data_IF_295525907444
#
_entry.id   IF_295525907444
#
_cell.length_a   1.000
_cell.length_b   1.000
_cell.length_c   1.000
_cell.angle_alpha   90.00
_cell.angle_beta   90.00
_cell.angle_gamma   90.00
#
_symmetry.space_group_name_H-M   'P 1'
#
loop_
_entity.id
_entity.type
_entity.pdbx_description
1 polymer ?
#
# COMPACT_ATOMS: atom_id res chain seq x y z
N UNK A 1 22.34 3.41 -8.38
CA UNK A 1 21.02 2.17 -8.51
C UNK A 1 20.81 2.38 -10.03
N UNK A 2 21.98 2.58 -10.83
CA UNK A 2 22.09 2.25 -12.06
C UNK A 2 21.83 1.43 -13.52
N UNK A 3 21.78 -0.05 -12.73
CA UNK A 3 21.47 -1.07 -13.11
C UNK A 3 20.06 -1.67 -12.99
N UNK A 4 19.63 -2.01 -13.72
CA UNK A 4 18.00 -2.35 -13.45
C UNK A 4 17.67 -3.51 -13.03
N UNK A 5 18.77 -4.64 -12.39
CA UNK A 5 18.28 -5.33 -11.36
C UNK A 5 19.30 -5.12 -10.43
N UNK A 6 18.75 -4.47 -9.42
CA UNK A 6 19.73 -4.31 -7.81
C UNK A 6 19.17 -4.39 -6.67
N UNK A 7 19.56 -5.26 -5.77
CA UNK A 7 19.44 -5.37 -4.37
C UNK A 7 20.58 -4.70 -3.60
N UNK A 8 19.94 -4.02 -2.11
CA UNK A 8 21.22 -4.04 -1.21
C UNK A 8 20.72 -4.05 0.20
N UNK A 9 20.97 -5.14 1.01
CA UNK A 9 20.29 -5.62 2.12
C UNK A 9 21.52 -5.77 2.91
N UNK A 10 21.50 -5.30 4.42
CA UNK A 10 22.77 -5.19 5.14
C UNK A 10 24.47 -4.88 4.73
N UNK A 11 24.89 -5.35 4.47
CA UNK A 11 26.45 -5.42 3.63
C UNK A 11 26.56 -6.06 2.50
N UNK A 12 25.00 -6.85 2.24
CA UNK A 12 25.18 -7.07 0.93
C UNK A 12 24.45 -6.54 -0.34
N UNK A 13 25.07 -6.82 -1.75
CA UNK A 13 24.40 -6.20 -3.08
C UNK A 13 24.91 -6.86 -4.12
N UNK A 14 24.03 -6.67 -4.94
CA UNK A 14 24.12 -7.28 -6.45
C UNK A 14 23.40 -6.45 -7.18
N UNK A 15 23.78 -6.22 -8.52
CA UNK A 15 23.65 -5.50 -9.28
C UNK A 15 23.97 -6.19 -11.13
N UNK A 16 22.79 -5.98 -11.94
CA UNK A 16 22.67 -6.39 -13.21
C UNK A 16 21.81 -5.42 -13.93
N UNK A 17 22.56 -5.74 -15.15
CA UNK A 17 21.54 -5.14 -16.33
C UNK A 17 20.81 -5.59 -16.75
N UNK A 18 21.34 -6.80 -17.12
CA UNK A 18 20.50 -8.43 -17.89
C UNK A 18 20.64 -9.56 -16.61
N UNK A 19 19.77 -10.42 -16.82
CA UNK A 19 19.59 -11.53 -16.00
C UNK A 19 20.12 -12.63 -16.97
N UNK A 20 20.60 -13.83 -16.16
CA UNK A 20 20.71 -15.12 -17.46
C UNK A 20 19.45 -15.17 -18.37
N UNK A 21 19.87 -15.89 -19.41
CA UNK A 21 18.69 -16.18 -20.50
C UNK A 21 18.41 -17.80 -19.81
N UNK A 22 19.17 -18.64 -19.37
CA UNK A 22 19.24 -20.00 -19.11
C UNK A 22 18.54 -20.13 -17.96
N UNK A 23 17.34 -20.97 -17.40
CA UNK A 23 16.73 -21.18 -16.09
C UNK A 23 17.81 -21.72 -15.28
N UNK A 24 18.71 -22.53 -15.43
CA UNK A 24 19.37 -22.88 -14.61
C UNK A 24 20.51 -21.71 -13.74
N UNK A 25 21.02 -20.90 -14.59
CA UNK A 25 21.86 -19.90 -14.57
C UNK A 25 20.52 -19.19 -13.49
N UNK A 26 19.87 -18.82 -13.86
CA UNK A 26 19.10 -17.78 -12.98
C UNK A 26 18.46 -18.16 -11.73
N UNK A 27 17.88 -19.54 -12.07
CA UNK A 27 17.80 -20.43 -10.53
C UNK A 27 19.03 -19.78 -9.47
N UNK A 28 20.28 -20.18 -9.95
CA UNK A 28 21.19 -20.31 -9.19
C UNK A 28 21.48 -18.84 -8.48
N UNK A 29 21.26 -17.94 -9.67
CA UNK A 29 21.53 -16.61 -9.07
C UNK A 29 20.40 -15.94 -8.02
N UNK A 30 19.34 -16.40 -8.60
CA UNK A 30 18.23 -16.13 -7.50
C UNK A 30 18.33 -17.27 -5.87
N UNK A 31 18.98 -18.50 -6.14
CA UNK A 31 19.17 -18.64 -4.68
C UNK A 31 20.23 -18.16 -4.01
N UNK A 32 21.35 -17.92 -4.75
CA UNK A 32 22.21 -16.49 -4.32
C UNK A 32 21.87 -15.23 -3.63
N UNK A 33 21.13 -14.42 -4.22
CA UNK A 33 20.44 -13.79 -4.09
C UNK A 33 19.59 -14.43 -2.27
N UNK A 34 18.84 -15.10 -2.64
CA UNK A 34 17.51 -15.50 -1.49
C UNK A 34 18.81 -15.59 -0.31
N UNK A 35 19.65 -16.39 -0.42
CA UNK A 35 20.47 -16.51 0.48
C UNK A 35 21.17 -15.10 1.77
N UNK A 36 20.74 -13.76 1.07
CA UNK A 36 21.07 -12.88 1.79
C UNK A 36 19.79 -12.02 2.01
N UNK A 37 18.94 -12.33 0.79
CA UNK A 37 17.72 -10.96 1.35
C UNK A 37 16.74 -11.87 2.36
N UNK A 38 16.48 -13.41 1.81
CA UNK A 38 14.97 -13.64 3.12
C UNK A 38 15.50 -13.37 4.61
N UNK A 39 16.60 -14.08 4.78
CA UNK A 39 17.28 -13.55 5.90
C UNK A 39 17.24 -12.47 6.70
N UNK A 40 17.26 -11.55 5.82
CA UNK A 40 17.33 -10.01 6.37
C UNK A 40 15.99 -9.46 6.36
N UNK A 41 15.09 -9.85 5.20
CA UNK A 41 13.72 -9.74 5.34
C UNK A 41 12.75 -10.03 6.56
N UNK A 42 13.56 -11.51 6.76
CA UNK A 42 12.45 -12.03 8.29
C UNK A 42 13.19 -11.42 9.50
N UNK A 43 14.58 -10.91 9.70
CA UNK A 43 14.80 -10.00 10.48
C UNK A 43 14.15 -8.79 10.74
N UNK A 44 13.81 -7.68 9.40
CA UNK A 44 13.40 -6.67 9.14
C UNK A 44 11.96 -7.03 9.71
N UNK A 45 10.93 -7.52 9.27
CA UNK A 45 9.54 -8.41 9.66
C UNK A 45 9.55 -8.85 11.29
N UNK A 46 10.69 -9.07 12.03
CA UNK A 46 10.47 -9.02 13.21
C UNK A 46 10.48 -7.88 14.09
N UNK A 47 11.12 -6.77 13.75
CA UNK A 47 10.82 -5.33 14.35
C UNK A 47 9.82 -5.33 15.07
N UNK A 48 10.53 -3.96 16.13
CA UNK A 48 9.45 -4.27 17.27
C UNK A 48 8.32 -3.44 16.90
N UNK A 49 8.15 -2.23 15.68
CA UNK A 49 6.87 -1.64 14.46
C UNK A 49 6.78 -1.81 13.52
N UNK A 50 6.89 -2.40 12.67
CA UNK A 50 6.75 -3.04 11.60
C UNK A 50 5.23 -1.94 10.71
N UNK A 51 5.90 -1.52 9.78
CA UNK A 51 4.65 -0.39 8.73
C UNK A 51 5.00 -0.74 7.70
N UNK A 52 3.52 -1.68 6.98
CA UNK A 52 3.82 -1.79 5.01
C UNK A 52 3.05 -0.34 4.23
N UNK A 53 4.24 0.16 3.71
CA UNK A 53 3.64 1.02 2.87
C UNK A 53 2.86 0.41 1.77
N UNK A 54 1.68 0.79 0.80
CA UNK A 54 1.42 -0.08 -0.33
C UNK A 54 0.65 1.30 -1.34
N UNK A 55 1.96 1.57 -2.61
CA UNK A 55 1.00 2.03 -3.63
C UNK A 55 0.24 1.52 -4.79
N UNK A 56 -0.10 2.45 -5.92
CA UNK A 56 -0.98 1.81 -7.03
C UNK A 56 0.37 0.87 -7.43
N UNK A 57 1.13 0.62 -7.64
CA UNK A 57 2.18 -0.53 -8.12
C UNK A 57 1.85 -1.78 -7.33
N UNK A 58 1.09 -1.74 -6.36
CA UNK A 58 0.63 -3.57 -5.40
C UNK A 58 -0.55 -3.80 -6.20
N UNK A 59 -1.61 -2.64 -6.60
CA UNK A 59 -2.72 -2.80 -7.27
C UNK A 59 -2.13 -3.22 -8.86
N UNK A 60 -1.48 -2.69 -9.75
CA UNK A 60 -1.28 -3.27 -10.73
C UNK A 60 -0.19 -4.03 -10.90
N UNK A 61 0.52 -4.61 -9.95
CA UNK A 61 1.32 -6.18 -10.00
C UNK A 61 0.71 -7.53 -9.58
N UNK A 62 -0.88 -6.81 -8.71
CA UNK A 62 -1.89 -8.15 -8.55
C UNK A 62 -2.74 -8.22 -10.00
N UNK A 63 -3.02 -7.18 -10.38
CA UNK A 63 -4.04 -6.78 -11.54
C UNK A 63 -3.67 -7.33 -12.83
N UNK A 64 -1.81 -7.62 -13.22
CA UNK A 64 -0.96 -7.80 -13.69
C UNK A 64 -1.14 -9.77 -13.89
N UNK A 65 -1.05 -9.92 -12.77
CA UNK A 65 -1.09 -11.30 -12.63
C UNK A 65 -2.45 -12.16 -12.80
N UNK A 66 -3.27 -11.31 -12.41
CA UNK A 66 -5.26 -11.39 -13.47
C UNK A 66 -5.31 -11.32 -14.61
N UNK A 67 -4.23 -10.97 -14.90
CA UNK A 67 -4.55 -10.54 -16.76
C UNK A 67 -5.29 -9.47 -16.98
N UNK A 68 -5.45 -8.20 -15.85
CA UNK A 68 -6.13 -7.21 -16.07
C UNK A 68 -5.32 -6.18 -15.64
N UNK A 69 -5.67 -4.86 -16.86
CA UNK A 69 -5.18 -3.63 -16.48
C UNK A 69 -5.12 -2.70 -15.50
N UNK A 70 -4.59 -2.24 -14.59
CA UNK A 70 -5.24 -1.30 -13.37
C UNK A 70 -5.25 0.12 -13.67
N UNK A 71 -6.15 0.50 -13.10
CA UNK A 71 -6.60 2.31 -13.20
C UNK A 71 -5.48 2.65 -13.55
N UNK A 72 -5.43 3.66 -14.39
CA UNK A 72 -4.51 4.65 -15.31
C UNK A 72 -4.95 6.10 -14.47
N UNK A 73 -3.41 6.77 -13.91
CA UNK A 73 -3.80 8.26 -13.32
C UNK A 73 -3.49 8.92 -14.54
N UNK A 74 -3.65 9.10 -15.75
CA UNK A 74 -3.31 9.87 -17.24
C UNK A 74 -4.59 11.11 -16.47
N UNK A 75 -4.11 12.18 -17.49
CA UNK A 75 -5.30 13.33 -17.22
C UNK A 75 -6.09 12.96 -18.32
N UNK A 76 -7.55 13.64 -17.35
CA UNK A 76 -8.78 13.95 -18.21
C UNK A 76 -9.03 14.87 -18.97
N UNK A 77 -10.09 15.39 -19.48
CA UNK A 77 -10.98 16.74 -20.07
C UNK A 77 -11.71 17.12 -19.14
N UNK A 78 -12.33 17.87 -18.83
CA UNK A 78 -13.60 18.22 -17.58
C UNK A 78 -14.59 18.81 -18.55
N UNK A 79 -13.80 19.23 -19.83
CA UNK A 79 -14.98 19.33 -21.16
C UNK A 79 -15.50 21.04 -20.60
N UNK A 80 -14.75 22.17 -20.29
CA UNK A 80 -15.34 23.34 -19.49
C UNK A 80 -14.11 24.43 -20.52
N UNK A 81 -14.16 25.65 -20.19
CA UNK A 81 -13.84 26.34 -20.78
C UNK A 81 -12.12 26.73 -20.25
N UNK A 82 -12.00 26.47 -19.08
CA UNK A 82 -11.07 26.18 -17.57
C UNK A 82 -9.85 25.25 -17.92
N UNK A 83 -10.36 23.93 -18.74
CA UNK A 83 -9.11 22.95 -19.05
C UNK A 83 -7.80 23.22 -19.30
N UNK A 84 -7.84 23.99 -20.19
CA UNK A 84 -6.06 24.67 -20.19
C UNK A 84 -5.69 25.45 -19.02
N UNK A 85 -6.59 26.04 -18.10
CA UNK A 85 -6.00 26.77 -17.07
C UNK A 85 -5.71 25.90 -16.03
N UNK A 86 -6.98 25.03 -15.75
CA UNK A 86 -6.44 23.53 -14.72
C UNK A 86 -5.25 22.92 -15.62
N UNK A 87 -4.72 22.53 -16.44
CA UNK A 87 -3.87 21.85 -16.92
C UNK A 87 -2.55 22.66 -16.43
N UNK A 88 -2.56 23.82 -16.19
CA UNK A 88 -1.57 24.51 -16.75
C UNK A 88 -1.49 24.82 -14.81
N UNK A 89 -2.14 24.94 -14.14
CA UNK A 89 -1.86 24.81 -12.52
C UNK A 89 -1.94 23.70 -12.01
N UNK A 90 -1.68 22.46 -12.94
CA UNK A 90 -1.74 21.19 -11.94
C UNK A 90 -0.54 20.78 -12.67
N UNK A 91 -0.10 21.08 -13.77
CA UNK A 91 1.30 20.91 -14.25
C UNK A 91 2.18 22.03 -13.10
N UNK A 92 2.41 23.38 -13.13
CA UNK A 92 3.11 24.29 -11.93
C UNK A 92 3.67 23.50 -10.81
N UNK A 93 2.51 22.65 -10.54
CA UNK A 93 2.25 21.87 -8.50
C UNK A 93 2.79 20.74 -8.74
N UNK A 94 3.12 19.99 -10.31
CA UNK A 94 3.38 18.60 -10.20
C UNK A 94 5.29 19.04 -10.49
N UNK A 95 5.55 19.81 -11.33
CA UNK A 95 6.69 20.74 -11.52
C UNK A 95 7.82 21.08 -9.92
N UNK A 96 6.82 21.83 -9.01
CA UNK A 96 6.65 22.43 -7.66
C UNK A 96 7.46 21.48 -7.09
N UNK A 97 6.44 19.99 -7.04
CA UNK A 97 6.65 18.80 -5.59
C UNK A 97 7.72 17.92 -6.47
N UNK A 98 8.42 18.37 -8.09
CA UNK A 98 9.25 17.69 -8.65
C UNK A 98 8.68 16.02 -8.89
N UNK A 99 7.63 16.30 -9.08
CA UNK A 99 6.91 14.76 -9.24
C UNK A 99 6.92 14.64 -10.91
N UNK A 100 7.16 15.79 -11.94
CA UNK A 100 7.57 15.34 -13.07
C UNK A 100 5.94 15.99 -13.98
N UNK A 101 5.18 15.17 -14.70
CA UNK A 101 3.77 15.29 -15.43
C UNK A 101 2.84 15.33 -14.66
N UNK A 102 1.97 15.99 -14.99
CA UNK A 102 0.69 16.34 -14.08
C UNK A 102 0.08 15.35 -14.29
N UNK A 103 -1.10 14.73 -13.30
CA UNK A 103 -1.54 13.50 -13.15
C UNK A 103 -2.91 13.75 -13.20
N UNK A 104 -3.89 13.08 -12.91
CA UNK A 104 -5.68 13.12 -13.20
C UNK A 104 -5.80 13.51 -11.09
N UNK A 105 -4.86 13.08 -10.13
CA UNK A 105 -4.91 13.80 -8.96
C UNK A 105 -5.07 15.31 -9.07
N UNK A 106 -3.32 15.55 -9.80
CA UNK A 106 -3.11 17.17 -9.94
C UNK A 106 -3.81 18.07 -10.62
N UNK A 107 -5.34 17.47 -11.51
CA UNK A 107 -6.13 17.95 -11.98
C UNK A 107 -7.18 18.37 -11.03
N UNK A 108 -7.39 17.52 -10.09
CA UNK A 108 -8.97 16.60 -9.36
C UNK A 108 -8.72 17.99 -8.51
N UNK A 109 -7.43 18.23 -8.18
CA UNK A 109 -6.90 19.22 -6.99
C UNK A 109 -6.97 20.60 -7.57
N UNK A 110 -6.56 21.18 -8.45
CA UNK A 110 -6.54 22.46 -9.54
C UNK A 110 -7.81 22.77 -9.56
N UNK A 111 -8.65 21.60 -9.93
CA UNK A 111 -10.35 22.30 -10.61
C UNK A 111 -11.40 22.62 -9.26
N UNK A 112 -10.95 21.40 -8.10
CA UNK A 112 -11.42 21.75 -7.39
C UNK A 112 -11.13 22.69 -6.57
N UNK A 113 -10.10 23.35 -5.95
CA UNK A 113 -9.73 24.69 -6.08
C UNK A 113 -10.52 25.85 -6.61
N UNK A 114 -10.34 25.94 -7.53
CA UNK A 114 -10.90 26.91 -9.28
C UNK A 114 -12.72 26.51 -8.89
N UNK A 115 -13.14 25.45 -8.68
CA UNK A 115 -14.63 25.22 -7.94
C UNK A 115 -14.64 26.31 -6.87
N UNK A 116 -14.42 25.81 -6.04
CA UNK A 116 -14.77 26.84 -4.98
C UNK A 116 -14.42 28.24 -5.14
N UNK A 117 -13.28 29.38 -5.96
CA UNK A 117 -13.13 30.23 -6.09
C UNK A 117 -14.69 30.87 -7.49
N UNK A 118 -14.77 29.92 -8.09
CA UNK A 118 -16.19 29.84 -8.85
C UNK A 118 -16.85 30.33 -8.17
N UNK A 119 -17.71 29.39 -7.15
CA UNK A 119 -18.46 29.19 -5.73
C UNK A 119 -18.78 30.75 -5.71
N UNK A 120 -17.82 31.94 -5.83
CA UNK A 120 -17.90 32.99 -5.11
C UNK A 120 -18.37 34.09 -5.81
N UNK A 121 -18.12 34.01 -7.67
CA UNK A 121 -17.52 35.00 -8.34
C UNK A 121 -18.46 34.57 -9.24
N UNK A 122 -19.00 33.57 -10.25
CA UNK A 122 -19.51 33.11 -10.85
C UNK A 122 -20.34 31.29 -11.17
N UNK A 123 -21.74 31.62 -10.46
CA UNK A 123 -22.34 30.53 -10.36
C UNK A 123 -22.77 29.64 -11.36
N UNK A 124 -22.61 29.98 -12.50
CA UNK A 124 -22.98 29.22 -13.82
C UNK A 124 -21.93 28.13 -14.25
N UNK A 125 -20.70 29.14 -14.29
CA UNK A 125 -19.60 28.38 -14.37
C UNK A 125 -19.31 27.50 -13.10
N UNK A 126 -19.20 27.98 -11.99
CA UNK A 126 -19.17 26.67 -10.99
C UNK A 126 -19.73 25.41 -11.18
N UNK A 127 -21.19 25.58 -12.01
CA UNK A 127 -21.90 24.30 -11.99
C UNK A 127 -21.67 23.77 -13.16
N UNK A 128 -21.03 24.63 -14.28
CA UNK A 128 -20.02 24.03 -15.49
C UNK A 128 -19.57 22.68 -15.10
N UNK A 129 -18.31 23.44 -14.33
CA UNK A 129 -17.02 22.74 -13.42
C UNK A 129 -17.47 21.63 -13.09
N UNK A 130 -18.39 22.02 -11.91
CA UNK A 130 -18.69 20.52 -10.83
C UNK A 130 -19.12 19.62 -11.90
N UNK A 131 -20.33 19.69 -12.65
CA UNK A 131 -20.75 18.67 -13.62
C UNK A 131 -19.54 18.02 -14.45
N UNK A 132 -18.75 18.49 -14.99
CA UNK A 132 -17.11 18.39 -15.30
C UNK A 132 -16.42 17.26 -14.53
N UNK A 133 -16.47 17.58 -13.20
CA UNK A 133 -15.56 16.74 -12.54
C UNK A 133 -16.78 15.68 -11.78
N UNK A 134 -17.46 15.67 -11.80
CA UNK A 134 -18.62 14.85 -10.77
C UNK A 134 -18.47 13.59 -12.28
N UNK A 135 -18.52 14.32 -13.46
CA UNK A 135 -18.43 13.27 -14.61
C UNK A 135 -16.87 12.43 -14.51
N UNK A 136 -15.73 12.95 -14.65
CA UNK A 136 -14.61 12.34 -14.51
C UNK A 136 -14.52 11.88 -12.72
N UNK A 137 -14.55 12.07 -11.96
CA UNK A 137 -14.83 11.46 -10.50
C UNK A 137 -15.41 10.21 -10.86
N UNK A 138 -16.89 9.75 -11.30
CA UNK A 138 -17.64 9.18 -11.88
C UNK A 138 -17.02 8.18 -12.90
N UNK A 139 -16.69 8.48 -14.02
CA UNK A 139 -15.44 7.75 -14.82
C UNK A 139 -14.02 6.94 -13.85
N UNK A 140 -13.51 7.83 -12.93
CA UNK A 140 -12.48 7.28 -12.10
C UNK A 140 -12.97 6.27 -11.31
N UNK A 141 -13.86 6.30 -10.72
CA UNK A 141 -14.53 4.96 -9.47
C UNK A 141 -14.94 3.98 -10.42
N UNK A 142 -15.51 4.31 -11.46
CA UNK A 142 -16.25 3.05 -12.59
C UNK A 142 -14.70 1.89 -13.20
N UNK A 143 -13.55 2.65 -13.20
CA UNK A 143 -12.55 2.12 -13.29
C UNK A 143 -11.88 1.66 -12.56
N UNK A 144 -11.76 1.91 -11.57
CA UNK A 144 -11.46 1.24 -10.07
C UNK A 144 -12.41 -0.26 -10.00
N UNK A 145 -13.71 0.10 -10.04
CA UNK A 145 -14.27 -1.16 -9.85
C UNK A 145 -13.93 -2.07 -10.58
N UNK A 146 -13.86 -1.99 -11.95
CA UNK A 146 -13.80 -2.34 -13.48
C UNK A 146 -12.08 -3.20 -12.86
N UNK A 147 -11.30 -2.79 -12.07
CA UNK A 147 -10.31 -3.14 -11.92
C UNK A 147 -10.72 -4.31 -10.86
N UNK A 148 -11.12 -4.16 -9.88
CA UNK A 148 -11.68 -5.21 -8.65
C UNK A 148 -12.22 -6.06 -9.81
N UNK A 149 -13.17 -5.78 -9.96
CA UNK A 149 -13.93 -7.14 -10.58
C UNK A 149 -12.99 -7.72 -11.55
N UNK A 150 -12.24 -6.99 -12.65
CA UNK A 150 -11.33 -8.25 -13.48
C UNK A 150 -10.63 -9.07 -12.43
N UNK A 151 -10.03 -8.87 -11.58
CA UNK A 151 -9.16 -9.25 -10.34
C UNK A 151 -9.78 -10.42 -10.09
N UNK A 152 -11.00 -10.43 -9.66
CA UNK A 152 -11.65 -11.43 -8.94
C UNK A 152 -11.82 -12.53 -10.27
N UNK A 153 -12.17 -12.19 -11.69
CA UNK A 153 -12.80 -12.76 -12.99
C UNK A 153 -11.62 -13.29 -12.58
N UNK A 154 -10.13 -12.78 -13.34
CA UNK A 154 -9.05 -12.67 -14.30
C UNK A 154 -9.16 -13.25 -15.20
N UNK A 155 -8.18 -13.77 -16.06
CA UNK A 155 -8.56 -14.19 -17.89
C UNK A 155 -8.86 -15.19 -18.11
N UNK A 156 -8.54 -15.92 -17.23
CA UNK A 156 -8.96 -17.51 -16.99
C UNK A 156 -8.86 -17.69 -15.34
N UNK A 157 -9.34 -18.93 -15.08
CA UNK A 157 -8.49 -19.83 -13.32
C UNK A 157 -7.60 -20.07 -13.30
N UNK A 158 -6.69 -20.36 -14.03
CA UNK A 158 -4.85 -19.92 -13.85
C UNK A 158 -4.36 -18.44 -13.62
N UNK A 159 -4.56 -17.52 -13.88
CA UNK A 159 -4.07 -16.18 -13.98
C UNK A 159 -4.94 -15.79 -12.54
N UNK A 160 -6.12 -15.66 -11.83
CA UNK A 160 -6.99 -15.61 -10.74
C UNK A 160 -6.31 -16.70 -9.83
N UNK A 161 -6.68 -17.95 -9.71
CA UNK A 161 -5.54 -18.31 -8.91
C UNK A 161 -4.42 -17.85 -8.52
N UNK A 162 -3.33 -17.40 -9.45
CA UNK A 162 -1.97 -17.03 -9.19
C UNK A 162 -1.69 -15.44 -8.84
N UNK A 163 -3.10 -15.01 -9.43
CA UNK A 163 -3.62 -13.44 -8.55
C UNK A 163 -3.79 -13.64 -6.85
N UNK A 164 -4.66 -14.24 -6.72
CA UNK A 164 -5.26 -14.30 -5.12
C UNK A 164 -4.22 -15.27 -4.51
N UNK A 165 -3.14 -16.15 -5.19
CA UNK A 165 -2.27 -16.89 -4.20
C UNK A 165 -1.11 -15.55 -3.98
N UNK A 166 -0.78 -14.96 -4.96
CA UNK A 166 0.38 -13.61 -4.70
C UNK A 166 -0.22 -12.83 -3.64
N UNK A 167 -1.53 -12.46 -3.98
CA UNK A 167 -2.12 -11.53 -2.92
C UNK A 167 -2.08 -11.82 -1.21
N UNK A 168 -2.55 -13.36 -1.13
CA UNK A 168 -2.47 -13.80 0.27
C UNK A 168 -1.03 -14.24 0.82
N UNK A 169 -0.10 -14.44 -0.02
CA UNK A 169 0.94 -14.55 0.60
C UNK A 169 1.80 -13.36 0.82
N UNK A 170 1.72 -12.89 -0.03
CA UNK A 170 2.57 -11.31 0.51
C UNK A 170 1.49 -10.88 1.67
N UNK A 171 0.34 -10.63 1.94
CA UNK A 171 -0.43 -10.44 2.92
C UNK A 171 0.21 -10.77 4.33
N UNK A 172 0.06 -12.51 4.11
CA UNK A 172 0.56 -12.86 5.32
C UNK A 172 1.75 -13.09 5.31
N UNK A 173 3.01 -12.56 4.83
CA UNK A 173 4.37 -12.79 5.02
C UNK A 173 4.34 -12.04 6.18
N UNK A 174 3.99 -10.20 5.72
CA UNK A 174 3.81 -9.53 6.58
C UNK A 174 3.16 -9.41 8.05
N UNK A 175 1.92 -10.17 7.97
CA UNK A 175 1.05 -9.85 8.83
C UNK A 175 1.10 -11.32 10.01
N UNK A 176 2.18 -12.30 10.15
CA UNK A 176 2.33 -13.14 10.38
C UNK A 176 3.51 -13.23 11.48
N UNK A 177 3.54 -11.69 12.65
CA UNK A 177 4.21 -11.34 13.32
C UNK A 177 3.97 -12.56 14.29
N UNK A 178 5.17 -12.42 15.38
CA UNK A 178 5.44 -13.12 16.85
C UNK A 178 4.21 -12.28 17.58
N UNK A 179 3.85 -12.75 18.87
CA UNK A 179 2.47 -12.46 19.70
C UNK A 179 3.00 -11.26 20.51
N UNK A 180 4.70 -11.34 21.11
CA UNK A 180 5.42 -10.11 21.70
C UNK A 180 5.17 -9.09 20.93
N UNK A 181 4.88 -9.44 19.18
CA UNK A 181 5.50 -7.80 18.86
C UNK A 181 4.13 -7.13 18.50
N UNK A 182 4.00 -5.85 18.09
CA UNK A 182 2.88 -5.36 17.69
C UNK A 182 2.65 -5.46 16.46
N UNK A 183 0.92 -5.46 16.50
CA UNK A 183 0.63 -5.24 15.02
C UNK A 183 1.38 -5.10 13.41
N UNK A 184 0.87 -5.21 12.47
CA UNK A 184 1.33 -5.10 11.68
C UNK A 184 0.33 -3.87 11.21
N UNK A 185 1.12 -2.53 10.83
CA UNK A 185 0.04 -1.32 10.48
C UNK A 185 0.47 -1.25 9.14
N UNK A 186 -0.63 -1.65 8.33
CA UNK A 186 -0.74 -1.10 6.67
C UNK A 186 -1.41 0.08 6.45
N UNK A 187 -0.21 0.81 5.65
CA UNK A 187 -0.76 2.01 4.87
C UNK A 187 -0.36 2.28 3.55
N UNK A 188 -1.88 2.69 2.93
CA UNK A 188 -1.78 2.64 1.29
C UNK A 188 -2.14 4.31 1.12
N UNK A 189 -1.62 4.54 -0.35
CA UNK A 189 -2.46 5.67 -1.03
C UNK A 189 -3.34 5.36 -1.96
N UNK A 190 -3.67 3.67 -2.38
CA UNK A 190 -4.73 3.64 -3.26
C UNK A 190 -6.40 3.44 -2.46
N UNK A 191 -7.31 4.19 -3.56
CA UNK A 191 -8.19 4.29 -3.29
C UNK A 191 -8.97 2.86 -3.56
N UNK A 192 -8.74 1.88 -4.52
CA UNK A 192 -9.20 0.65 -4.52
C UNK A 192 -8.79 -0.52 -3.03
N UNK A 193 -9.99 -1.44 -2.75
CA UNK A 193 -10.17 -2.14 -1.63
C UNK A 193 -9.25 -3.58 -1.86
N UNK A 194 -8.40 -3.74 -2.65
CA UNK A 194 -7.28 -4.81 -2.68
C UNK A 194 -7.01 -5.10 -1.20
N UNK A 195 -6.54 -4.68 -0.26
CA UNK A 195 -5.87 -5.25 0.92
C UNK A 195 -7.54 -5.37 1.48
N UNK A 196 -8.13 -4.63 1.61
CA UNK A 196 -9.56 -5.76 2.37
C UNK A 196 -9.58 -6.93 1.93
N UNK A 197 -10.38 -6.64 0.84
CA UNK A 197 -10.15 -8.21 0.04
C UNK A 197 -8.75 -9.03 0.12
N UNK A 198 -8.03 -9.04 0.36
CA UNK A 198 -6.97 -9.67 0.04
C UNK A 198 -7.11 -10.19 1.81
N UNK A 199 -7.11 -9.17 2.70
CA UNK A 199 -7.36 -9.78 4.29
C UNK A 199 -8.59 -10.48 4.26
N UNK A 200 -9.68 -10.38 3.69
CA UNK A 200 -10.63 -11.19 3.98
C UNK A 200 -10.46 -13.06 3.26
N UNK A 201 -9.86 -12.66 2.28
CA UNK A 201 -9.60 -14.52 1.63
C UNK A 201 -8.42 -14.88 2.55
N UNK A 202 -7.39 -14.34 3.00
CA UNK A 202 -6.48 -14.62 4.05
C UNK A 202 -6.78 -14.82 5.35
N UNK A 203 -8.27 -14.76 5.95
CA UNK A 203 -8.72 -14.72 7.34
C UNK A 203 -8.16 -13.53 8.28
N UNK A 204 -7.02 -12.60 7.93
CA UNK A 204 -6.91 -11.16 8.55
C UNK A 204 -7.87 -10.42 8.58
N UNK A 205 -7.55 -10.35 10.15
CA UNK A 205 -9.71 -9.28 10.88
C UNK A 205 -8.16 -7.54 10.82
N UNK A 206 -8.89 -6.53 9.86
CA UNK A 206 -8.59 -5.15 9.65
C UNK A 206 -8.93 -4.60 11.42
N UNK A 207 -8.23 -3.82 11.59
CA UNK A 207 -8.75 -2.61 13.06
C UNK A 207 -8.46 -1.66 12.04
N UNK A 208 -9.29 -0.73 11.60
CA UNK A 208 -9.17 0.66 11.20
C UNK A 208 -9.64 2.01 11.90
N UNK A 209 -10.12 3.01 11.40
CA UNK A 209 -11.17 3.86 12.11
C UNK A 209 -12.52 4.06 12.25
N UNK A 210 -12.70 3.16 11.56
CA UNK A 210 -14.69 3.02 10.96
C UNK A 210 -14.83 1.81 12.42
N UNK A 211 -16.02 2.61 13.15
CA UNK A 211 -17.01 2.29 13.68
C UNK A 211 -18.00 1.94 13.74
N UNK A 212 -18.11 0.36 13.96
CA UNK A 212 -20.25 0.36 13.43
C UNK A 212 -20.01 -0.72 12.41
N UNK A 213 -21.25 -2.17 12.48
CA UNK A 213 -21.57 -2.93 11.23
C UNK A 213 -22.33 -3.19 10.68
N UNK A 214 -23.26 -2.11 10.51
CA UNK A 214 -24.20 -1.62 9.36
C UNK A 214 -23.81 -0.35 8.54
N UNK A 215 -23.30 0.80 9.27
CA UNK A 215 -22.99 1.94 8.60
C UNK A 215 -21.71 2.29 9.74
N UNK A 216 -20.67 2.18 9.33
CA UNK A 216 -19.57 1.95 9.78
C UNK A 216 -19.17 4.09 9.88
N UNK A 217 -19.11 4.46 11.18
CA UNK A 217 -18.65 5.71 11.28
C UNK A 217 -16.85 6.10 11.50
N UNK A 218 -16.05 6.89 10.34
CA UNK A 218 -14.94 7.50 11.10
C UNK A 218 -15.06 7.79 12.04
N UNK A 219 -13.70 7.61 13.11
CA UNK A 219 -13.49 7.93 14.61
C UNK A 219 -12.32 8.89 14.60
N UNK A 220 -12.50 10.08 15.03
CA UNK A 220 -10.81 10.70 14.40
C UNK A 220 -10.64 10.53 16.28
N UNK A 221 -11.41 9.80 17.14
CA UNK A 221 -10.63 9.60 18.23
C UNK A 221 -9.32 8.43 18.21
N UNK A 222 -8.08 9.14 18.57
CA UNK A 222 -6.87 8.12 19.02
C UNK A 222 -7.12 7.19 20.55
N UNK A 223 -8.18 6.09 20.28
CA UNK A 223 -8.69 5.23 21.23
C UNK A 223 -7.90 3.88 20.81
N UNK A 224 -6.83 3.64 21.36
CA UNK A 224 -5.97 2.02 21.07
C UNK A 224 -6.89 0.75 21.25
N UNK A 225 -7.71 0.29 20.52
CA UNK A 225 -8.45 -1.05 20.65
C UNK A 225 -7.56 -1.77 19.60
N UNK A 226 -7.69 -3.06 20.44
CA UNK A 226 -6.78 -4.75 20.07
C UNK A 226 -7.83 -5.17 20.31
N UNK A 227 -7.69 -6.69 19.75
CA UNK A 227 -8.26 -8.18 20.12
C UNK A 227 -7.76 -9.19 20.70
N UNK A 228 -7.92 -9.64 21.43
CA UNK A 228 -7.40 -10.33 22.34
C UNK A 228 -8.59 -11.80 22.34
N UNK A 229 -8.02 -12.70 22.75
CA UNK A 229 -9.22 -14.24 22.37
C UNK A 229 -8.48 -14.84 24.06
N UNK A 230 -9.04 -15.46 25.16
CA UNK A 230 -9.16 -16.17 26.10
C UNK A 230 -8.88 -17.31 25.93
N UNK A 231 -7.90 -18.17 25.65
CA UNK A 231 -7.01 -19.32 25.55
C UNK A 231 -8.21 -20.39 26.61
N UNK A 232 -8.76 -21.72 26.36
CA UNK A 232 -9.97 -22.37 27.21
C UNK A 232 -8.39 -23.14 28.25
N UNK A 233 -9.45 -23.23 29.40
CA UNK A 233 -8.48 -23.69 30.43
C UNK A 233 -7.43 -22.82 31.13
N UNK A 234 -7.07 -21.83 30.92
CA UNK A 234 -5.82 -20.55 31.26
C UNK A 234 -6.90 -19.99 32.06
N UNK A 235 -6.66 -19.59 33.41
CA UNK A 235 -6.88 -18.07 34.13
C UNK A 235 -5.64 -17.39 34.00
N UNK A 236 -5.60 -16.57 33.52
CA UNK A 236 -4.40 -15.58 32.88
C UNK A 236 -4.67 -14.12 32.13
N UNK A 237 -3.66 -13.70 31.93
CA UNK A 237 -3.48 -12.35 30.61
C UNK A 237 -4.27 -12.73 29.25
N UNK A 238 -5.09 -11.53 28.78
CA UNK A 238 -5.67 -12.00 27.63
C UNK A 238 -4.64 -12.34 26.54
N UNK A 239 -4.82 -13.16 25.47
CA UNK A 239 -3.52 -13.13 24.47
C UNK A 239 -3.90 -12.38 22.78
N UNK A 240 -2.86 -11.54 22.31
CA UNK A 240 -3.01 -11.13 21.09
C UNK A 240 -3.49 -12.19 20.30
N UNK A 241 -5.09 -11.70 19.68
CA UNK A 241 -5.02 -12.84 18.72
C UNK A 241 -4.54 -12.74 17.03
N UNK A 242 -3.90 -13.76 16.93
CA UNK A 242 -3.09 -13.75 15.73
C UNK A 242 -4.22 -13.27 14.49
N UNK A 243 -3.52 -12.96 13.25
CA UNK A 243 -3.76 -12.63 11.99
C UNK A 243 -4.93 -11.35 12.10
N UNK A 244 -4.57 -10.28 12.78
CA UNK A 244 -5.11 -9.10 12.88
C UNK A 244 -3.98 -8.14 12.58
N UNK A 245 -4.22 -6.92 11.88
CA UNK A 245 -3.79 -5.89 11.11
C UNK A 245 -4.44 -4.74 11.45
N UNK A 246 -3.39 -3.36 11.49
CA UNK A 246 -3.80 -1.93 11.53
C UNK A 246 -4.13 -1.86 10.16
N UNK A 247 -5.52 -1.23 8.98
CA UNK A 247 -4.99 -0.26 8.10
C UNK A 247 -5.31 0.86 8.31
N UNK A 248 -4.59 1.60 7.66
CA UNK A 248 -4.87 3.11 7.41
C UNK A 248 -5.07 3.64 6.00
N UNK A 249 -5.76 4.06 5.26
CA UNK A 249 -5.94 4.42 3.54
C UNK A 249 -5.46 6.19 3.96
N UNK A 250 -4.32 6.61 3.09
CA UNK A 250 -4.09 8.19 3.14
C UNK A 250 -4.75 9.06 2.38
N UNK A 251 -5.35 8.35 1.57
CA UNK A 251 -6.00 9.45 0.62
C UNK A 251 -7.46 9.41 0.62
N UNK A 252 -7.87 8.13 1.33
CA UNK A 252 -9.32 7.82 0.98
C UNK A 252 -9.49 6.45 0.78
N UNK A 253 -10.79 6.64 0.27
CA UNK A 253 -10.97 4.97 -0.43
C UNK A 253 -12.42 5.05 -0.96
N UNK A 254 -13.06 4.32 -2.41
CA UNK A 254 -13.64 4.44 -3.54
C UNK A 254 -15.12 4.38 -2.40
N UNK A 255 -14.94 4.05 -1.26
CA UNK A 255 -15.90 3.23 -0.09
C UNK A 255 -16.42 4.41 0.77
N UNK A 256 -15.63 5.47 1.06
CA UNK A 256 -15.88 6.55 1.88
C UNK A 256 -16.84 7.93 1.18
N UNK A 257 -17.59 8.16 2.21
CA UNK A 257 -18.67 8.95 2.28
C UNK A 257 -19.00 10.15 3.17
N UNK A 258 -18.18 11.10 2.78
CA UNK A 258 -18.96 12.69 3.62
C UNK A 258 -20.30 13.11 3.90
N UNK A 259 -20.83 12.75 4.29
CA UNK A 259 -22.33 13.62 4.79
C UNK A 259 -22.22 15.34 5.16
N UNK A 260 -22.55 16.12 4.79
CA UNK A 260 -22.09 17.27 4.95
C UNK A 260 -22.72 18.03 5.95
N UNK A 261 -24.58 17.74 5.99
CA UNK A 261 -25.18 17.97 7.26
C UNK A 261 -24.72 17.08 8.60
N UNK A 262 -24.24 16.42 8.70
CA UNK A 262 -23.80 14.90 9.52
C UNK A 262 -22.31 15.83 10.09
N UNK A 263 -21.97 16.22 8.90
CA UNK A 263 -20.29 16.54 9.07
C UNK A 263 -19.40 14.53 9.48
N UNK A 264 -20.07 14.01 9.20
CA UNK A 264 -19.09 12.65 9.41
C UNK A 264 -18.93 11.51 7.98
N UNK A 265 -18.12 10.83 8.21
CA UNK A 265 -17.57 10.00 7.16
C UNK A 265 -17.37 8.41 7.99
N UNK A 266 -18.66 8.44 6.65
CA UNK A 266 -19.59 7.00 6.44
C UNK A 266 -18.72 5.91 5.34
N UNK A 267 -18.13 4.85 5.68
CA UNK A 267 -18.26 3.72 4.99
C UNK A 267 -19.52 2.81 3.92
N UNK A 268 -19.43 3.12 2.70
CA UNK A 268 -20.46 2.21 2.41
C UNK A 268 -20.01 0.65 2.06
N UNK A 269 -21.42 0.49 2.16
CA UNK A 269 -21.48 -1.55 1.66
C UNK A 269 -21.10 -1.53 0.20
N UNK A 270 -20.17 -1.40 -0.54
CA UNK A 270 -20.03 -1.88 -1.41
C UNK A 270 -19.45 -2.76 -1.78
N UNK A 271 -19.14 -3.86 -2.38
CA UNK A 271 -19.18 -5.43 -2.49
C UNK A 271 -17.54 -5.07 -3.85
N UNK A 272 -16.43 -5.79 -3.46
CA UNK A 272 -15.74 -5.86 -4.15
C UNK A 272 -15.87 -5.66 -5.43
N UNK A 273 -15.68 -4.93 -6.52
CA UNK A 273 -15.88 -5.19 -7.79
C UNK A 273 -17.58 -4.94 -8.28
N UNK A 274 -17.92 -4.18 -7.48
CA UNK A 274 -19.33 -4.02 -7.65
C UNK A 274 -19.56 -3.53 -9.22
N UNK A 275 -20.85 -3.59 -9.64
CA UNK A 275 -21.10 -3.35 -11.06
C UNK A 275 -21.40 -1.66 -10.91
N UNK A 276 -20.85 -1.20 -11.97
CA UNK A 276 -20.96 0.71 -11.87
C UNK A 276 -22.20 1.33 -11.72
N UNK A 277 -23.22 0.58 -11.72
CA UNK A 277 -24.79 0.84 -11.44
C UNK A 277 -25.04 0.87 -10.06
N UNK A 278 -24.36 -0.37 -9.15
CA UNK A 278 -24.79 -0.35 -8.05
C UNK A 278 -25.22 0.87 -7.10
N UNK A 279 -26.29 1.15 -6.36
CA UNK A 279 -27.04 1.75 -5.44
C UNK A 279 -26.07 2.68 -4.99
N UNK A 280 -24.99 2.46 -4.02
CA UNK A 280 -24.40 3.04 -3.34
C UNK A 280 -23.18 3.38 -3.67
N UNK A 281 -22.40 3.28 -5.25
CA UNK A 281 -21.72 4.55 -6.31
C UNK A 281 -22.69 5.82 -6.38
N UNK A 282 -22.00 6.63 -5.94
CA UNK A 282 -22.55 8.13 -5.86
C UNK A 282 -22.67 8.42 -7.36
N UNK A 283 -23.56 9.05 -7.72
CA UNK A 283 -23.65 9.75 -8.96
C UNK A 283 -23.28 11.22 -9.21
N UNK A 284 -22.90 11.79 -7.54
CA UNK A 284 -21.88 13.43 -7.77
C UNK A 284 -21.83 12.99 -6.68
N UNK A 285 -19.94 12.59 -7.22
CA UNK A 285 -19.28 12.15 -6.13
C UNK A 285 -18.42 13.73 -5.17
N UNK A 286 -18.52 14.35 -6.49
CA UNK A 286 -17.75 15.88 -6.01
C UNK A 286 -18.55 16.18 -4.65
N UNK A 287 -19.72 15.59 -4.08
CA UNK A 287 -20.50 16.29 -2.66
C UNK A 287 -20.15 14.86 -2.09
N UNK A 288 -19.42 14.09 -2.23
CA UNK A 288 -19.72 12.95 -1.49
C UNK A 288 -19.14 12.04 -0.90
N UNK A 289 -18.11 11.71 -2.55
CA UNK A 289 -16.96 10.76 -2.19
C UNK A 289 -15.31 11.33 -1.66
N UNK A 290 -15.04 11.06 -0.60
CA UNK A 290 -13.16 11.07 -0.33
C UNK A 290 -12.37 10.61 -1.06
N UNK A 291 -12.26 10.85 -2.18
CA UNK A 291 -11.16 10.96 -2.80
C UNK A 291 -10.41 11.98 -2.90
N UNK A 292 -9.48 12.54 -1.82
CA UNK A 292 -8.48 13.53 -1.71
C UNK A 292 -7.41 13.62 -2.25
N UNK A 293 -6.98 14.19 -3.40
CA UNK A 293 -5.67 13.87 -4.50
C UNK A 293 -4.67 14.48 -3.79
N UNK A 294 -3.19 14.02 -3.85
CA UNK A 294 -2.19 14.77 -3.58
C UNK A 294 -2.30 16.11 -3.00
N UNK A 295 -2.09 16.33 -1.68
CA UNK A 295 -2.46 17.87 -1.48
C UNK A 295 -0.41 18.44 -2.00
N UNK A 296 -1.00 19.51 -2.24
CA UNK A 296 0.52 20.10 -2.31
C UNK A 296 1.10 21.48 -1.61
N UNK A 297 -0.23 21.53 -1.00
CA UNK A 297 0.11 22.41 0.29
C UNK A 297 -0.11 22.47 1.46
N UNK A 298 1.03 22.61 2.88
CA UNK A 298 0.56 22.18 3.86
C UNK A 298 -0.95 22.85 4.62
N UNK A 299 -1.56 23.38 3.98
CA UNK A 299 -2.39 23.96 4.41
C UNK A 299 -4.11 22.65 3.99
N UNK A 300 -4.37 22.09 3.11
CA UNK A 300 -5.04 21.20 3.00
C UNK A 300 -4.61 19.72 3.70
N UNK A 301 -3.69 19.01 3.94
CA UNK A 301 -3.56 18.29 4.71
C UNK A 301 -3.99 18.73 6.71
N UNK A 302 -4.35 19.76 6.30
CA UNK A 302 -5.02 19.95 7.69
C UNK A 302 -6.36 19.81 8.04
N UNK A 303 -7.14 19.79 6.85
CA UNK A 303 -8.19 19.11 6.81
C UNK A 303 -8.57 17.85 7.50
N UNK A 304 -9.85 17.80 7.98
CA UNK A 304 -10.35 16.32 8.31
C UNK A 304 -10.59 15.30 7.11
N UNK A 305 -10.77 14.07 7.60
CA UNK A 305 -10.23 12.94 8.01
C UNK A 305 -8.32 13.01 7.75
N UNK A 306 -8.19 13.92 7.02
CA UNK A 306 -6.16 13.62 6.26
C UNK A 306 -5.48 13.87 7.72
N UNK A 307 -5.74 14.91 8.23
CA UNK A 307 -4.65 15.14 9.32
C UNK A 307 -4.46 13.90 10.47
N UNK A 308 -5.68 13.52 10.65
CA UNK A 308 -5.57 12.24 11.50
C UNK A 308 -4.96 10.94 10.79
N UNK A 309 -4.98 10.91 9.59
CA UNK A 309 -4.54 9.63 8.88
C UNK A 309 -3.09 9.59 8.48
N UNK A 310 -2.59 10.65 8.07
CA UNK A 310 -1.29 11.43 8.49
C UNK A 310 -0.37 11.34 9.56
N UNK A 311 -1.31 12.02 11.12
CA UNK A 311 -0.41 11.72 12.28
C UNK A 311 -0.47 10.29 12.49
N UNK A 312 -1.39 9.15 12.28
CA UNK A 312 -1.08 8.00 12.48
C UNK A 312 -0.32 7.29 11.51
N UNK A 313 0.17 7.89 10.53
CA UNK A 313 0.99 7.51 9.73
C UNK A 313 2.67 8.04 10.56
N UNK A 314 2.79 9.20 10.88
CA UNK A 314 4.09 9.30 11.56
C UNK A 314 4.02 8.62 12.94
N UNK A 315 3.36 8.64 13.74
CA UNK A 315 2.98 8.42 14.82
C UNK A 315 3.89 6.60 14.84
N UNK A 316 2.91 5.78 13.69
CA UNK A 316 3.35 4.46 13.76
C UNK A 316 5.31 4.71 13.54
N UNK A 317 4.80 5.25 12.50
CA UNK A 317 7.08 5.20 11.58
C UNK A 317 7.75 6.41 12.25
N UNK A 318 7.45 7.13 13.27
CA UNK A 318 8.92 8.63 13.61
C UNK A 318 8.99 7.87 15.35
N UNK A 319 9.23 6.68 15.51
CA UNK A 319 9.58 6.06 16.44
C UNK A 319 11.15 4.83 16.51
N UNK A 320 11.60 4.92 17.76
CA UNK A 320 12.59 4.02 17.67
C UNK A 320 12.01 2.57 17.30
N UNK A 321 13.33 1.77 16.49
CA UNK A 321 13.10 0.35 15.89
C UNK A 321 11.57 0.41 15.21
N UNK A 322 11.15 1.39 14.45
CA UNK A 322 10.28 1.17 13.23
C UNK A 322 10.46 1.08 12.30
N UNK A 323 10.20 0.28 11.43
CA UNK A 323 10.45 -0.43 9.97
C UNK A 323 9.18 -0.16 9.02
N UNK A 324 9.46 0.69 8.17
CA UNK A 324 8.85 0.69 7.14
C UNK A 324 9.12 0.31 5.88
N UNK A 325 8.64 -0.78 4.96
CA UNK A 325 8.40 -1.59 3.83
C UNK A 325 7.48 -0.67 2.89
N UNK A 326 8.10 -0.26 1.86
CA UNK A 326 7.09 0.08 0.88
C UNK A 326 7.06 -1.02 -0.23
N UNK A 327 6.01 -1.04 -0.88
CA UNK A 327 5.89 -2.29 -1.97
C UNK A 327 5.20 -1.33 -3.40
N UNK A 328 5.36 -0.83 -4.25
CA UNK A 328 4.76 -0.28 -5.33
C UNK A 328 4.35 1.47 -5.12
N UNK A 329 4.87 1.87 -4.14
CA UNK A 329 5.01 3.20 -4.13
C UNK A 329 6.04 4.06 -4.50
N UNK A 330 5.20 4.94 -5.60
CA UNK A 330 6.03 5.58 -6.59
C UNK A 330 6.50 7.04 -6.15
N UNK A 331 6.77 7.01 -4.96
CA UNK A 331 7.19 8.84 -4.46
C UNK A 331 6.73 9.98 -4.97
N UNK A 332 5.84 10.33 -5.07
CA UNK A 332 5.50 11.22 -6.00
C UNK A 332 4.49 11.69 -4.90
N UNK A 333 4.49 11.42 -3.36
CA UNK A 333 3.81 11.73 -2.73
C UNK A 333 4.66 13.06 -1.43
N UNK A 334 4.93 14.47 -1.23
CA UNK A 334 5.89 15.16 -1.03
C UNK A 334 5.59 14.87 0.91
N UNK A 335 4.08 14.43 1.45
CA UNK A 335 4.13 14.54 2.41
C UNK A 335 4.17 13.29 2.85
N UNK A 336 4.11 12.00 2.59
CA UNK A 336 4.41 10.60 2.44
C UNK A 336 6.09 10.82 2.58
N UNK A 337 6.37 11.39 1.66
CA UNK A 337 8.08 11.45 1.42
C UNK A 337 8.75 12.07 2.85
N UNK A 338 8.13 13.18 3.19
CA UNK A 338 8.57 13.92 4.14
C UNK A 338 8.78 13.21 5.50
N UNK A 339 7.64 12.38 5.89
CA UNK A 339 7.29 11.68 7.02
C UNK A 339 8.67 10.42 7.19
N UNK A 340 8.47 9.98 5.92
CA UNK A 340 9.81 8.83 5.28
C UNK A 340 11.18 9.46 5.62
N UNK A 341 11.10 10.49 5.64
CA UNK A 341 12.70 11.35 5.70
C UNK A 341 12.90 11.51 7.25
N UNK A 342 11.61 11.97 8.12
CA UNK A 342 11.88 12.62 9.64
C UNK A 342 11.71 10.99 10.29
N UNK A 343 11.26 10.21 9.74
CA UNK A 343 11.55 8.67 10.26
C UNK A 343 12.91 8.61 10.33
N UNK A 344 13.77 8.54 9.04
CA UNK A 344 15.09 8.24 9.04
C UNK A 344 16.21 9.29 10.01
N UNK A 345 15.60 10.45 10.62
CA UNK A 345 16.36 10.79 11.30
C UNK A 345 16.76 9.91 12.92
N UNK A 346 15.76 9.10 13.03
CA UNK A 346 15.91 8.51 14.44
C UNK A 346 16.74 7.45 14.08
N UNK A 347 18.11 7.10 14.96
CA UNK A 347 19.09 6.15 14.09
C UNK A 347 18.36 4.68 14.21
N UNK A 348 17.93 4.31 14.91
CA UNK A 348 17.66 2.83 14.66
C UNK A 348 15.81 2.53 13.93
N UNK A 349 15.74 3.17 13.20
CA UNK A 349 14.97 3.28 12.05
C UNK A 349 15.35 2.65 10.67
N UNK A 350 14.10 2.22 10.10
CA UNK A 350 15.35 1.31 8.99
C UNK A 350 14.02 1.40 7.88
N UNK A 351 14.43 1.46 7.06
CA UNK A 351 13.66 2.04 5.28
C UNK A 351 13.13 0.42 4.33
N UNK A 352 13.16 -0.14 4.33
CA UNK A 352 13.21 -1.31 3.00
C UNK A 352 12.07 -0.73 1.48
N UNK A 353 12.65 -0.22 0.33
CA UNK A 353 12.05 0.22 -0.67
C UNK A 353 12.03 -1.06 -1.76
N UNK A 354 10.84 -1.82 -2.00
CA UNK A 354 10.64 -2.22 -3.18
C UNK A 354 10.22 -1.82 -4.70
N UNK A 355 10.48 -1.96 -5.14
CA UNK A 355 10.46 -1.33 -6.72
C UNK A 355 10.36 -1.67 -7.51
N UNK A 356 9.45 -1.55 -8.84
CA UNK A 356 9.53 -2.42 -10.38
C UNK A 356 10.85 -1.98 -11.26
N UNK A 357 11.12 -0.67 -10.93
CA UNK A 357 11.82 0.31 -11.78
C UNK A 357 12.30 1.62 -10.67
N UNK A 358 13.81 1.88 -10.68
CA UNK A 358 14.54 2.82 -10.39
C UNK A 358 13.95 4.30 -11.06
N UNK A 359 12.72 5.03 -10.98
CA UNK A 359 12.71 6.23 -11.51
C UNK A 359 13.46 7.42 -10.59
N UNK A 360 13.61 8.58 -11.43
CA UNK A 360 14.04 9.51 -10.58
C UNK A 360 13.90 10.28 -9.35
N UNK A 361 12.38 10.07 -9.44
CA UNK A 361 11.93 10.52 -8.20
C UNK A 361 12.41 9.77 -6.75
N UNK A 362 12.37 8.28 -7.45
CA UNK A 362 12.65 7.15 -6.07
C UNK A 362 14.86 7.62 -5.90
N UNK A 363 15.27 7.61 -7.09
CA UNK A 363 16.54 8.47 -6.55
C UNK A 363 17.06 9.57 -6.15
N UNK A 364 15.79 10.68 -5.94
CA UNK A 364 16.26 12.26 -5.09
C UNK A 364 15.85 11.81 -4.29
N UNK A 365 15.30 10.55 -3.82
CA UNK A 365 14.37 10.21 -2.60
C UNK A 365 15.87 9.50 -2.03
N UNK A 366 16.50 8.57 -2.40
CA UNK A 366 17.58 7.61 -1.70
C UNK A 366 18.75 8.73 -1.33
N UNK A 367 19.03 9.52 -2.89
CA UNK A 367 20.24 10.89 -2.23
C UNK A 367 20.04 11.36 -0.92
N UNK A 368 18.83 11.55 -0.34
CA UNK A 368 18.27 12.23 0.75
C UNK A 368 18.58 10.93 2.06
N UNK A 369 18.86 10.14 2.12
CA UNK A 369 19.01 8.84 2.84
C UNK A 369 20.58 8.85 3.14
N UNK A 370 20.00 7.64 4.21
CA UNK A 370 21.68 7.05 5.02
C UNK A 370 21.63 5.86 4.40
N UNK A 371 22.58 5.33 3.59
CA UNK A 371 22.83 3.53 2.90
C UNK A 371 22.33 2.84 4.19
N UNK A 372 23.13 3.03 5.20
CA UNK A 372 22.93 2.27 6.84
C UNK A 372 21.33 1.79 6.79
N UNK A 373 20.03 2.58 6.75
CA UNK A 373 18.97 2.52 7.02
C UNK A 373 18.17 2.41 5.76
N UNK A 374 18.85 2.04 4.95
CA UNK A 374 17.82 2.17 3.45
C UNK A 374 17.98 0.53 3.06
N UNK A 375 17.12 -0.15 2.78
CA UNK A 375 17.43 -1.62 1.92
C UNK A 375 16.73 -1.53 0.56
N UNK A 376 17.20 -1.85 -0.33
CA UNK A 376 16.69 -1.37 -1.63
C UNK A 376 16.43 -3.08 -2.51
N UNK A 377 15.11 -3.24 -2.96
CA UNK A 377 15.01 -4.74 -3.52
C UNK A 377 14.36 -3.59 -5.28
N UNK A 378 15.50 -3.24 -6.37
CA UNK A 378 14.91 -2.61 -7.45
C UNK A 378 14.91 -3.26 -8.73
N UNK A 379 13.89 -3.53 -9.39
CA UNK A 379 13.98 -3.92 -11.02
C UNK A 379 12.84 -4.97 -10.55
N UNK A 380 12.39 -5.49 -12.23
CA UNK A 380 11.52 -6.56 -12.63
C UNK A 380 11.51 -7.50 -11.56
N UNK A 381 12.88 -8.02 -11.50
CA UNK A 381 13.36 -9.46 -10.90
C UNK A 381 13.24 -9.70 -9.41
N UNK A 382 13.53 -8.79 -8.87
CA UNK A 382 13.51 -8.40 -7.41
C UNK A 382 12.18 -7.73 -6.76
N UNK A 383 11.52 -7.30 -7.45
CA UNK A 383 10.15 -6.76 -7.25
C UNK A 383 8.79 -7.43 -8.17
N UNK A 384 9.27 -8.09 -8.95
CA UNK A 384 7.96 -8.78 -9.50
C UNK A 384 6.91 -9.48 -8.62
N UNK A 385 5.99 -9.31 -8.30
CA UNK A 385 5.15 -9.98 -7.16
C UNK A 385 5.21 -11.24 -7.11
N UNK A 386 4.94 -12.01 -7.96
CA UNK A 386 5.23 -13.52 -7.83
C UNK A 386 6.64 -14.18 -7.53
N UNK A 387 7.73 -13.77 -8.52
CA UNK A 387 8.98 -13.61 -7.77
C UNK A 387 9.50 -13.72 -6.38
N UNK A 388 8.92 -12.08 -5.92
CA UNK A 388 9.06 -11.61 -4.21
C UNK A 388 8.90 -12.39 -4.04
N UNK A 389 7.24 -12.62 -3.76
CA UNK A 389 6.81 -13.84 -3.11
C UNK A 389 7.20 -15.23 -2.87
N UNK A 390 7.47 -15.80 -3.91
CA UNK A 390 7.73 -16.90 -4.18
C UNK A 390 9.55 -17.37 -3.62
N UNK A 391 10.42 -16.33 -3.47
CA UNK A 391 11.93 -16.42 -3.60
C UNK A 391 12.60 -15.35 -2.29
N UNK A 392 11.87 -14.41 -2.02
CA UNK A 392 12.66 -13.41 -1.26
C UNK A 392 11.82 -12.92 0.07
N UNK A 393 10.41 -13.08 0.12
CA UNK A 393 10.03 -12.80 1.31
C UNK A 393 9.52 -13.71 2.04
N UNK A 394 10.00 -13.46 3.44
CA UNK A 394 9.74 -14.50 4.38
C UNK A 394 8.64 -15.52 4.30
N UNK A 395 8.70 -16.87 4.65
CA UNK A 395 7.26 -17.81 5.00
C UNK A 395 6.31 -17.09 5.80
N UNK A 396 5.00 -17.17 5.73
CA UNK A 396 4.19 -17.02 7.02
C UNK A 396 4.47 -17.81 7.74
N UNK A 397 4.86 -17.50 8.93
CA UNK A 397 5.08 -17.92 10.21
C UNK A 397 4.05 -18.79 10.85
N UNK A 398 2.54 -18.70 9.93
CA UNK A 398 1.57 -19.89 10.22
C UNK A 398 1.85 -21.01 9.60
N UNK A 399 2.83 -21.21 9.01
CA UNK A 399 3.50 -22.50 8.33
C UNK A 399 4.69 -22.99 9.52
N UNK A 400 3.68 -23.56 10.67
CA UNK A 400 4.46 -23.82 11.93
C UNK A 400 4.47 -25.55 12.01
N UNK A 401 4.18 -25.83 11.16
CA UNK A 401 3.96 -27.36 10.91
C UNK A 401 5.55 -27.40 9.81
N UNK A 402 5.56 -26.82 8.39
CA UNK A 402 6.41 -27.08 8.02
C UNK A 402 8.02 -26.52 8.74
N UNK A 403 7.94 -25.57 9.32
CA UNK A 403 8.85 -24.97 10.64
C UNK A 403 9.52 -26.25 11.82
N UNK A 404 8.57 -26.67 11.96
CA UNK A 404 8.25 -27.76 12.80
C UNK A 404 9.34 -29.14 12.13
N UNK A 405 8.70 -29.45 11.00
CA UNK A 405 9.17 -30.35 10.18
C UNK A 405 10.57 -30.59 9.90
N UNK A 406 11.22 -29.15 9.39
CA UNK A 406 12.46 -28.96 9.23
C UNK A 406 13.45 -29.39 9.95
N UNK A 407 13.20 -28.69 11.16
CA UNK A 407 13.77 -29.14 12.67
C UNK A 407 13.31 -30.13 13.28
N UNK A 408 12.44 -31.02 12.98
CA UNK A 408 12.69 -32.63 13.35
C UNK A 408 13.13 -33.37 11.95
N UNK A 409 13.66 -33.16 10.98
CA UNK A 409 14.57 -33.25 9.99
C UNK A 409 15.98 -32.70 9.80
N UNK A 410 15.97 -31.92 10.74
CA UNK A 410 17.67 -31.42 11.01
C UNK A 410 18.16 -32.40 12.10
N UNK A 411 17.14 -32.54 13.25
CA UNK A 411 17.20 -33.67 14.22
C UNK A 411 17.74 -35.05 13.60
N UNK A 412 16.88 -35.82 13.27
CA UNK A 412 16.84 -36.68 12.38
C UNK A 412 18.33 -36.74 11.56
N UNK A 413 19.04 -36.29 11.16
CA UNK A 413 20.30 -35.90 9.98
C UNK A 413 21.38 -35.31 11.18
N UNK A 414 21.16 -35.70 12.52
CA UNK A 414 22.49 -35.56 13.44
C UNK A 414 22.77 -36.99 13.33
N UNK A 415 24.19 -37.97 13.43
CA UNK A 415 24.59 -38.73 13.11
C UNK A 415 24.01 -39.38 15.02
N UNK A 416 23.63 -39.96 15.16
CA UNK A 416 23.48 -40.72 17.13
C UNK A 416 25.15 -41.15 17.32
N UNK A 417 25.63 -40.48 17.98
CA UNK A 417 27.19 -40.36 18.22
C UNK A 417 27.51 -41.76 19.01
N UNK A 418 28.20 -42.74 18.43
CA UNK A 418 28.38 -44.10 18.32
C UNK A 418 28.79 -43.52 20.37
N UNK A 419 28.39 -44.23 21.41
CA UNK A 419 28.77 -44.33 22.58
C UNK A 419 29.85 -45.90 22.52
N UNK A 420 30.91 -45.07 22.70
CA UNK A 420 31.98 -45.80 23.23
C UNK A 420 32.22 -46.42 24.44
N UNK A 421 31.87 -48.02 24.52
CA UNK A 421 31.79 -48.21 25.98
C UNK A 421 33.23 -48.30 26.67
#
# INVERSE_FOLDING_TARGET
MDKKHFYRVGSHSGAWDDLPTDPDELDSLTNSARKHIEPWLSAVFQAEHLNLLLGSGFTAAIGYLAGVGATGMAKVTFGTSYDAAIDAHAQAGATAMKRGAANIEDQFRSALALLEGLGVIDKGAEKTLKDGIDAQMSGFLTSLLKTESGIVAGKDPTSKDAAQGALQSFLLSFASRAASRERLHVFTTNYDRLIEHGCDFAGLRIIDRFVGALNPVFRASRVEVDVHYNPPGIRGEPRFMEGVIRLTKLHGSLDWFFDKDERRIYRKGIPFGAPADHTDIPKKPVDTVMIYPNPAKDVETTQYPYAELFRDFAAAACRPNAVVVTYGYGFGDDHVNRVLLDMLTIPSTHLVIMAYSADDRLKAFVEKTRDAQVSLLIGPHFSDLATLVASYLPKPALDYISGRMTELLKHRNRPIGTASV
#
